data_IF_707298135365
#
_entry.id   IF_707298135365
#
_cell.length_a   1.000
_cell.length_b   1.000
_cell.length_c   1.000
_cell.angle_alpha   90.00
_cell.angle_beta   90.00
_cell.angle_gamma   90.00
#
_symmetry.space_group_name_H-M   'P 1'
#
loop_
_entity.id
_entity.type
_entity.pdbx_description
1 polymer ?
#
# COMPACT_ATOMS: atom_id res chain seq x y z
N UNK A 1 -8.25 -15.68 3.23
CA UNK A 1 -7.41 -15.88 4.34
C UNK A 1 -8.67 -15.53 5.44
N UNK A 2 -8.59 -16.15 5.95
CA UNK A 2 -9.97 -16.43 7.34
C UNK A 2 -9.40 -15.08 8.65
N UNK A 3 -9.80 -14.44 8.84
CA UNK A 3 -9.86 -13.29 9.64
C UNK A 3 -11.14 -13.28 10.95
N UNK A 4 -10.39 -12.60 11.97
CA UNK A 4 -11.96 -12.42 12.49
C UNK A 4 -12.60 -10.91 12.98
N UNK A 5 -13.56 -11.52 13.22
CA UNK A 5 -15.15 -10.41 13.00
C UNK A 5 -14.53 -8.75 13.36
N UNK A 6 -13.78 -8.57 14.43
CA UNK A 6 -13.27 -7.41 14.77
C UNK A 6 -12.63 -6.72 13.45
N UNK A 7 -12.14 -7.92 12.96
CA UNK A 7 -10.84 -6.76 11.99
C UNK A 7 -11.62 -6.88 10.52
N UNK A 8 -12.70 -7.64 10.29
CA UNK A 8 -13.59 -7.32 9.20
C UNK A 8 -14.41 -6.21 9.24
N UNK A 9 -15.02 -6.08 10.89
CA UNK A 9 -15.71 -4.27 11.29
C UNK A 9 -15.24 -3.95 11.29
N UNK A 10 -14.04 -3.79 11.65
CA UNK A 10 -12.92 -2.51 11.52
C UNK A 10 -12.63 -2.03 10.04
N UNK A 11 -12.25 -2.72 9.39
CA UNK A 11 -11.93 -2.13 7.95
C UNK A 11 -13.40 -2.34 7.15
N UNK A 12 -14.29 -2.51 7.26
CA UNK A 12 -15.91 -2.48 6.87
C UNK A 12 -16.49 -0.84 7.23
N UNK A 13 -15.86 -0.42 8.55
CA UNK A 13 -16.10 1.06 9.11
C UNK A 13 -15.58 1.84 8.71
N UNK A 14 -13.66 1.60 8.51
CA UNK A 14 -12.79 2.31 7.68
C UNK A 14 -13.39 2.77 6.80
N UNK A 15 -13.70 1.74 5.65
CA UNK A 15 -13.81 2.00 4.23
C UNK A 15 -14.99 2.44 4.13
N UNK A 16 -16.04 2.90 4.94
CA UNK A 16 -17.40 3.10 4.61
C UNK A 16 -18.17 1.93 3.40
N UNK A 17 -17.88 0.45 3.58
CA UNK A 17 -18.23 0.16 2.70
C UNK A 17 -17.73 0.10 1.27
N UNK A 18 -16.88 0.82 0.89
CA UNK A 18 -15.61 0.70 -0.01
C UNK A 18 -14.83 0.36 -0.49
N UNK A 19 -14.97 -1.02 -1.50
CA UNK A 19 -14.55 -2.29 -1.87
C UNK A 19 -12.83 -1.67 -2.39
N UNK A 20 -12.70 -0.66 -2.81
CA UNK A 20 -11.11 -0.17 -3.46
C UNK A 20 -10.85 -0.13 -2.10
N UNK A 21 -11.63 0.68 -0.92
CA UNK A 21 -10.64 1.42 -0.23
C UNK A 21 -10.43 0.12 1.23
N UNK A 22 -11.24 -0.86 1.31
CA UNK A 22 -10.91 -2.20 1.84
C UNK A 22 -9.54 -2.96 1.36
N UNK A 23 -9.49 -3.04 -0.33
CA UNK A 23 -8.27 -3.20 -0.50
C UNK A 23 -7.49 -2.67 -0.16
N UNK A 24 -7.27 -1.67 -0.34
CA UNK A 24 -6.02 -0.55 -0.08
C UNK A 24 -5.64 -0.42 1.28
N UNK A 25 -6.86 -0.45 2.10
CA UNK A 25 -6.26 -0.55 3.72
C UNK A 25 -5.65 -1.65 4.12
N UNK A 26 -6.11 -3.32 2.91
CA UNK A 26 -5.70 -3.95 3.59
C UNK A 26 -4.39 -4.40 3.46
N UNK A 27 -4.07 -4.21 2.32
CA UNK A 27 -2.40 -4.11 1.59
C UNK A 27 -1.60 -3.00 2.55
N UNK A 28 -2.17 -2.30 2.60
CA UNK A 28 -0.94 -1.45 4.07
C UNK A 28 -0.98 -1.67 5.10
N UNK A 29 -2.04 -2.79 5.73
CA UNK A 29 -1.80 -3.89 7.02
C UNK A 29 -0.77 -4.51 6.90
N UNK A 30 -0.88 -5.09 5.79
CA UNK A 30 -0.22 -6.35 5.33
C UNK A 30 1.83 -5.99 5.30
N UNK A 31 1.44 -4.54 4.52
CA UNK A 31 3.28 -3.91 4.14
C UNK A 31 3.78 -3.69 4.81
N UNK A 32 2.74 -3.03 6.11
CA UNK A 32 3.38 -2.88 7.59
C UNK A 32 3.59 -3.57 8.20
N UNK A 33 2.93 -5.14 8.21
CA UNK A 33 3.19 -5.87 9.37
C UNK A 33 2.44 -5.97 10.51
N UNK A 34 1.00 -5.18 10.04
CA UNK A 34 0.29 -5.32 11.53
C UNK A 34 -0.60 -6.10 11.70
N UNK A 35 -0.99 -7.20 10.35
CA UNK A 35 -1.43 -8.29 10.76
C UNK A 35 -0.93 -8.86 11.61
N UNK A 36 -1.46 -9.98 12.31
CA UNK A 36 -1.18 -10.95 13.03
C UNK A 36 -2.04 -12.25 13.10
N UNK A 37 -1.13 -13.57 13.46
CA UNK A 37 -2.15 -14.91 13.66
C UNK A 37 -2.44 -14.98 14.87
N UNK A 38 -4.15 -14.67 15.08
CA UNK A 38 -4.50 -14.95 16.17
C UNK A 38 -4.95 -17.16 16.07
N UNK A 39 -4.19 -17.62 17.25
CA UNK A 39 -5.05 -19.34 17.18
C UNK A 39 -5.65 -19.52 18.69
N UNK A 40 -6.81 -19.51 18.10
CA UNK A 40 -8.17 -20.23 18.88
C UNK A 40 -9.07 -21.41 18.43
N UNK A 41 -8.40 -22.03 18.13
CA UNK A 41 -8.54 -23.21 17.39
C UNK A 41 -9.03 -23.22 15.92
N UNK A 42 -8.44 -21.92 15.03
CA UNK A 42 -8.44 -21.35 13.71
C UNK A 42 -7.26 -20.38 13.71
N UNK A 43 -6.11 -20.53 12.89
CA UNK A 43 -5.67 -19.48 12.33
C UNK A 43 -6.22 -18.34 11.49
N UNK A 44 -6.45 -17.23 12.32
CA UNK A 44 -7.47 -15.98 12.18
C UNK A 44 -6.24 -14.80 11.92
N UNK A 45 -6.32 -14.12 10.93
CA UNK A 45 -5.74 -12.74 10.48
C UNK A 45 -6.79 -11.69 12.12
N UNK A 46 -5.59 -11.26 12.95
CA UNK A 46 -5.64 -9.80 13.49
C UNK A 46 -5.21 -8.91 13.43
N UNK A 47 -5.51 -7.42 14.63
CA UNK A 47 -5.25 -6.20 14.49
C UNK A 47 -4.92 -6.10 15.67
N UNK A 48 -3.69 -6.28 15.90
CA UNK A 48 -3.74 -5.70 17.11
C UNK A 48 -4.21 -4.40 17.66
N UNK A 49 -5.11 -3.60 19.06
CA UNK A 49 -5.75 -2.83 19.50
C UNK A 49 -4.62 -1.61 19.21
N UNK A 50 -3.42 -1.82 19.66
CA UNK A 50 -2.07 -0.94 19.77
C UNK A 50 -1.80 -0.26 18.63
N UNK A 51 -2.10 -1.44 17.38
CA UNK A 51 -1.98 -0.42 16.10
C UNK A 51 -3.48 0.62 15.35
N UNK A 52 -4.20 0.87 16.06
CA UNK A 52 -5.28 1.47 15.91
C UNK A 52 -5.39 2.59 15.24
N UNK A 53 -4.79 3.55 15.85
CA UNK A 53 -4.63 4.67 15.63
C UNK A 53 -3.68 5.23 14.84
N UNK A 54 -2.93 4.69 14.41
CA UNK A 54 -1.57 4.67 13.21
C UNK A 54 -2.40 4.32 11.98
N UNK A 55 -3.89 3.90 12.48
CA UNK A 55 -3.86 3.81 10.95
C UNK A 55 -4.78 5.05 9.81
N UNK A 56 -4.30 5.49 8.60
CA UNK A 56 -5.18 6.48 8.08
C UNK A 56 -6.37 6.31 8.46
N UNK A 57 -7.45 7.37 8.10
CA UNK A 57 -8.58 7.59 8.28
C UNK A 57 -9.21 7.59 6.87
N UNK A 58 -8.56 7.80 6.30
CA UNK A 58 -8.65 8.02 4.46
C UNK A 58 -7.92 7.30 2.99
N UNK A 59 -8.81 6.85 1.96
CA UNK A 59 -8.02 6.84 1.28
C UNK A 59 -6.48 6.93 0.97
N UNK A 60 -6.98 8.45 0.39
CA UNK A 60 -5.60 9.08 0.26
C UNK A 60 -4.47 9.06 1.01
N UNK A 61 -4.97 9.11 2.44
CA UNK A 61 -3.81 9.04 3.25
C UNK A 61 -3.18 7.44 3.62
N UNK A 62 -3.82 6.92 3.16
CA UNK A 62 -3.54 5.10 2.82
C UNK A 62 -2.58 5.25 1.75
N UNK A 63 -2.59 5.53 0.41
CA UNK A 63 -2.22 5.68 -0.76
C UNK A 63 -0.79 6.37 -0.20
N UNK A 64 -1.00 7.46 0.50
CA UNK A 64 0.53 8.45 0.60
C UNK A 64 1.53 7.46 1.20
N UNK A 65 0.75 6.92 2.24
CA UNK A 65 1.85 6.05 3.72
C UNK A 65 2.06 5.19 2.77
N UNK A 66 1.67 4.34 1.68
CA UNK A 66 2.43 3.47 0.80
C UNK A 66 3.37 3.98 0.25
N UNK A 67 3.51 5.14 -0.60
CA UNK A 67 3.99 5.75 -1.51
C UNK A 67 5.53 6.52 -0.44
N UNK A 68 5.13 6.57 0.71
CA UNK A 68 6.17 7.50 1.41
C UNK A 68 7.29 6.32 1.87
N UNK A 69 6.76 4.72 1.69
CA UNK A 69 7.98 3.45 2.16
C UNK A 69 8.47 2.97 1.05
N UNK A 70 8.05 3.50 -0.58
CA UNK A 70 9.05 3.21 -1.68
C UNK A 70 10.27 3.75 -1.21
N UNK A 71 11.37 2.36 -1.60
CA UNK A 71 12.44 2.64 -1.74
C UNK A 71 13.05 4.24 -2.98
N UNK A 72 13.91 4.82 -2.58
CA UNK A 72 14.02 6.15 -2.66
C UNK A 72 13.97 6.40 -4.10
N UNK A 73 14.86 4.87 -5.23
CA UNK A 73 14.53 5.21 -6.72
C UNK A 73 13.50 4.83 -7.09
N UNK A 74 12.30 4.12 -6.53
CA UNK A 74 10.62 3.97 -6.84
C UNK A 74 10.03 5.11 -6.55
N UNK A 75 10.30 5.95 -5.85
CA UNK A 75 10.05 6.93 -5.28
C UNK A 75 10.00 7.88 -6.23
N UNK A 76 11.21 8.21 -6.81
CA UNK A 76 11.57 8.89 -8.06
C UNK A 76 10.94 8.43 -9.08
N UNK A 77 10.70 7.03 -9.44
CA UNK A 77 10.16 6.63 -10.78
C UNK A 77 8.50 7.37 -10.78
N UNK A 78 8.05 7.37 -9.44
CA UNK A 78 6.60 7.31 -9.42
C UNK A 78 6.37 8.63 -9.29
N UNK A 79 7.65 9.58 -9.27
CA UNK A 79 6.90 10.91 -9.31
C UNK A 79 7.53 11.47 -10.68
N UNK A 80 8.23 10.78 -11.43
CA UNK A 80 8.44 11.06 -12.55
C UNK A 80 7.21 10.78 -13.22
N UNK A 81 6.75 9.84 -13.38
CA UNK A 81 5.44 9.13 -13.96
C UNK A 81 4.03 10.56 -13.57
N UNK A 82 4.11 10.42 -12.51
CA UNK A 82 2.98 11.73 -12.00
C UNK A 82 3.04 12.74 -12.96
N UNK A 83 3.79 13.14 -13.22
CA UNK A 83 3.58 14.53 -14.51
C UNK A 83 3.16 14.43 -15.87
N UNK A 84 3.36 12.90 -16.41
CA UNK A 84 3.27 12.99 -17.40
C UNK A 84 1.94 12.62 -17.86
N UNK A 85 1.08 12.55 -16.70
CA UNK A 85 -0.41 12.20 -16.98
C UNK A 85 -1.08 11.10 -16.39
N UNK A 86 -2.71 10.40 -17.08
CA UNK A 86 -3.00 9.12 -16.65
C UNK A 86 -2.06 8.08 -17.14
N UNK A 87 -1.89 8.40 -18.55
CA UNK A 87 -1.57 7.24 -19.55
C UNK A 87 0.12 7.71 -19.82
N UNK A 88 0.81 7.21 -20.34
CA UNK A 88 2.22 7.45 -20.70
C UNK A 88 2.79 6.39 -21.70
N UNK A 89 3.52 6.67 -22.31
CA UNK A 89 4.51 5.86 -22.83
C UNK A 89 5.63 5.02 -21.92
N UNK A 90 5.98 3.77 -21.93
CA UNK A 90 7.15 3.73 -20.66
C UNK A 90 8.70 4.05 -21.40
N UNK A 91 8.81 4.58 -22.62
CA UNK A 91 10.01 4.96 -23.09
C UNK A 91 9.79 6.40 -22.96
N UNK A 92 8.83 7.01 -22.75
CA UNK A 92 9.18 8.16 -22.03
C UNK A 92 9.60 8.69 -20.76
N UNK A 93 8.89 7.71 -19.72
CA UNK A 93 9.22 7.47 -18.88
C UNK A 93 10.90 7.30 -18.39
N UNK A 94 11.38 6.47 -19.30
CA UNK A 94 12.74 5.94 -19.10
C UNK A 94 13.47 7.10 -20.02
N UNK A 95 13.10 7.64 -21.01
CA UNK A 95 14.26 8.72 -21.05
C UNK A 95 14.14 10.02 -19.84
N UNK A 96 13.15 10.62 -19.38
CA UNK A 96 12.61 11.24 -18.40
C UNK A 96 13.88 10.76 -17.38
N UNK A 97 14.12 9.56 -16.88
CA UNK A 97 14.86 8.95 -15.60
C UNK A 97 16.50 8.95 -16.04
N UNK A 98 16.21 8.60 -17.71
CA UNK A 98 18.27 8.35 -17.91
C UNK A 98 19.09 9.34 -17.88
N UNK A 99 18.59 10.15 -16.78
CA UNK A 99 19.80 11.22 -15.97
C UNK A 99 19.94 9.93 -13.81
N UNK A 100 19.50 9.16 -14.31
CA UNK A 100 19.99 7.72 -12.97
C UNK A 100 20.13 6.43 -14.11
N UNK A 101 21.48 6.06 -13.76
CA UNK A 101 21.66 4.97 -14.96
C UNK A 101 21.15 3.81 -14.30
N UNK A 102 21.16 3.33 -12.98
CA UNK A 102 20.47 2.42 -12.53
C UNK A 102 18.99 1.84 -12.44
N UNK A 103 18.24 2.48 -13.47
CA UNK A 103 16.58 2.55 -12.99
C UNK A 103 15.90 0.82 -13.49
N UNK A 104 16.39 0.55 -14.48
CA UNK A 104 16.03 -0.72 -15.12
C UNK A 104 15.88 -1.71 -13.96
N UNK A 105 16.99 -1.47 -13.18
CA UNK A 105 17.23 -2.48 -12.18
C UNK A 105 16.36 -2.27 -10.84
N UNK A 106 15.52 -1.43 -10.64
CA UNK A 106 15.01 -1.42 -9.76
C UNK A 106 13.29 -0.89 -9.92
N UNK A 107 13.09 -1.49 -11.15
CA UNK A 107 11.81 -1.60 -11.67
C UNK A 107 11.55 -3.43 -11.28
N UNK A 108 12.79 -4.23 -11.64
CA UNK A 108 12.55 -5.45 -11.97
C UNK A 108 12.33 -6.10 -10.14
N UNK A 109 12.98 -5.13 -9.04
CA UNK A 109 12.98 -5.68 -7.85
C UNK A 109 12.11 -5.04 -6.87
N UNK A 110 10.89 -4.98 -7.30
CA UNK A 110 10.08 -4.21 -6.49
C UNK A 110 8.73 -4.81 -7.04
#
# INVERSE_FOLDING_TARGET
KNMTPELGHFLSEKSNGNPFFVEQLTLDLQERGLLTLHNNGRQLFHLPKAHLEAIPSTINAVLMARLDRLASGVKQVVQTAAVLGREFEVQVLLQMLQNDPDLSQKIHSA
#
